data_IF_739323451638
#
_entry.id   IF_739323451638
#
_cell.length_a   1.000
_cell.length_b   1.000
_cell.length_c   1.000
_cell.angle_alpha   90.00
_cell.angle_beta   90.00
_cell.angle_gamma   90.00
#
_symmetry.space_group_name_H-M   'P 1'
#
loop_
_entity.id
_entity.type
_entity.pdbx_description
1 polymer ?
#
# COMPACT_ATOMS: atom_id res chain seq x y z
N UNK A 1 57.82 -22.94 14.81
CA UNK A 1 56.84 -23.55 15.55
C UNK A 1 55.39 -22.51 14.22
N UNK A 2 55.27 -23.55 12.93
CA UNK A 2 54.41 -22.88 12.26
C UNK A 2 53.08 -23.31 12.62
N UNK A 3 52.20 -22.48 12.90
CA UNK A 3 50.72 -22.58 13.44
C UNK A 3 50.01 -23.05 12.27
N UNK A 4 49.43 -24.25 12.23
CA UNK A 4 48.68 -25.12 11.09
C UNK A 4 47.06 -24.48 11.26
N UNK A 5 46.75 -23.70 10.85
CA UNK A 5 45.44 -23.60 11.17
C UNK A 5 44.56 -24.14 10.00
N UNK A 6 44.84 -25.46 9.97
CA UNK A 6 44.16 -26.38 9.31
C UNK A 6 42.51 -25.77 9.30
N UNK A 7 42.05 -24.87 7.23
CA UNK A 7 41.45 -24.28 7.57
C UNK A 7 40.89 -25.46 6.82
N UNK A 8 39.41 -26.20 7.56
CA UNK A 8 38.49 -27.10 6.51
C UNK A 8 37.66 -26.65 5.86
N UNK A 9 38.44 -26.82 4.67
CA UNK A 9 37.80 -26.49 3.32
C UNK A 9 36.65 -27.56 2.78
N UNK A 10 35.72 -27.24 2.29
CA UNK A 10 34.52 -28.73 1.64
C UNK A 10 35.16 -28.68 0.64
N UNK A 11 34.89 -29.88 -0.22
CA UNK A 11 35.59 -30.55 -1.53
C UNK A 11 33.90 -29.66 -2.65
N UNK A 12 34.81 -29.48 -3.43
CA UNK A 12 33.28 -29.21 -4.89
C UNK A 12 32.80 -30.18 -5.04
N UNK A 13 32.02 -30.12 -6.46
CA UNK A 13 31.14 -31.00 -6.81
C UNK A 13 31.84 -31.67 -8.00
N UNK A 14 32.67 -30.72 -8.70
CA UNK A 14 33.70 -31.61 -10.04
C UNK A 14 34.95 -32.69 -8.95
N UNK A 15 35.88 -31.74 -8.21
CA UNK A 15 36.44 -32.66 -7.37
C UNK A 15 35.86 -34.12 -6.68
N UNK A 16 34.38 -33.62 -5.87
CA UNK A 16 33.96 -35.20 -5.81
C UNK A 16 33.54 -36.00 -7.33
N UNK A 17 33.11 -35.32 -7.77
CA UNK A 17 32.82 -36.35 -8.98
C UNK A 17 34.36 -37.07 -9.70
N UNK A 18 35.24 -36.62 -9.99
CA UNK A 18 36.01 -37.05 -9.94
C UNK A 18 37.11 -38.10 -9.07
N UNK A 19 36.61 -37.97 -7.62
CA UNK A 19 37.01 -38.88 -7.25
C UNK A 19 36.27 -40.55 -7.25
N UNK A 20 34.96 -40.11 -7.18
CA UNK A 20 33.94 -40.94 -7.72
C UNK A 20 33.71 -42.07 -8.70
N UNK A 21 34.51 -41.31 -9.84
CA UNK A 21 34.67 -42.01 -11.27
C UNK A 21 35.99 -42.85 -11.08
N UNK A 22 36.66 -42.55 -10.29
CA UNK A 22 38.25 -43.25 -10.25
C UNK A 22 37.98 -44.61 -9.57
N UNK A 23 37.07 -44.10 -8.54
CA UNK A 23 36.50 -45.58 -7.51
C UNK A 23 35.75 -46.37 -8.04
N UNK A 24 35.12 -46.08 -9.12
CA UNK A 24 34.29 -46.72 -10.04
C UNK A 24 35.00 -47.52 -11.12
N UNK A 25 36.15 -46.80 -11.37
CA UNK A 25 37.22 -47.52 -12.29
C UNK A 25 37.79 -48.86 -11.45
N UNK A 26 37.65 -49.22 -10.40
CA UNK A 26 38.38 -50.32 -9.49
C UNK A 26 39.28 -49.67 -8.25
N UNK A 27 39.49 -48.21 -8.91
CA UNK A 27 40.54 -47.48 -8.07
C UNK A 27 40.99 -47.90 -6.55
N UNK A 28 41.70 -48.48 -5.57
CA UNK A 28 42.30 -48.22 -4.07
C UNK A 28 41.48 -46.59 -3.86
N UNK A 29 40.74 -47.04 -2.57
CA UNK A 29 40.37 -45.82 -1.67
C UNK A 29 41.96 -44.61 -1.40
N UNK A 30 43.09 -45.71 -0.98
CA UNK A 30 44.13 -45.13 -0.48
C UNK A 30 44.97 -44.53 -1.72
N UNK A 31 45.03 -45.16 -2.98
CA UNK A 31 45.83 -44.69 -4.52
C UNK A 31 44.81 -43.79 -4.26
N UNK A 32 43.66 -43.65 -4.55
CA UNK A 32 43.00 -42.28 -4.97
C UNK A 32 43.07 -41.38 -3.62
N UNK A 33 42.94 -41.38 -2.47
CA UNK A 33 43.37 -40.31 -1.46
C UNK A 33 44.77 -39.85 -1.82
N UNK A 34 45.81 -40.40 -2.07
CA UNK A 34 47.29 -40.06 -2.48
C UNK A 34 47.35 -38.96 -3.55
N UNK A 35 46.61 -39.77 -4.43
CA UNK A 35 46.21 -38.59 -5.90
C UNK A 35 45.77 -37.56 -5.67
N UNK A 36 44.72 -37.24 -4.85
CA UNK A 36 43.96 -35.87 -4.73
C UNK A 36 44.48 -35.29 -3.72
N UNK A 37 45.78 -35.82 -2.68
CA UNK A 37 46.19 -34.90 -1.55
C UNK A 37 44.81 -35.18 -0.85
N UNK A 38 44.40 -35.96 -0.19
CA UNK A 38 43.02 -36.13 0.38
C UNK A 38 42.95 -37.04 1.38
N UNK A 39 42.99 -36.54 2.67
CA UNK A 39 42.64 -37.47 3.72
C UNK A 39 41.69 -39.27 3.21
N UNK A 40 42.29 -40.03 3.42
CA UNK A 40 41.64 -41.44 3.28
C UNK A 40 40.17 -40.99 3.95
N UNK A 41 40.56 -40.68 4.88
CA UNK A 41 38.30 -40.91 5.90
C UNK A 41 37.22 -40.14 4.98
N UNK A 42 37.94 -38.77 4.32
CA UNK A 42 36.87 -37.80 3.56
C UNK A 42 36.95 -39.18 1.96
N UNK A 43 37.55 -39.68 1.46
CA UNK A 43 37.46 -40.22 0.00
C UNK A 43 36.36 -41.43 0.63
N UNK A 44 36.22 -42.42 1.46
CA UNK A 44 35.87 -43.60 1.53
C UNK A 44 34.44 -42.88 2.34
N UNK A 45 34.71 -41.69 3.02
CA UNK A 45 32.96 -41.23 3.53
C UNK A 45 32.17 -40.75 2.50
N UNK A 46 32.97 -40.45 1.37
CA UNK A 46 32.20 -39.69 -0.28
C UNK A 46 31.91 -41.01 -0.91
N UNK A 47 32.79 -42.21 -0.76
CA UNK A 47 32.41 -43.55 -1.52
C UNK A 47 31.28 -43.87 -1.37
N UNK A 48 31.19 -44.10 0.11
CA UNK A 48 29.85 -44.95 1.42
C UNK A 48 28.58 -44.40 0.90
N UNK A 49 29.15 -42.79 0.61
CA UNK A 49 27.53 -41.74 0.85
C UNK A 49 27.13 -42.13 -0.87
N UNK A 50 28.02 -42.27 -2.15
CA UNK A 50 27.88 -42.53 -2.94
C UNK A 50 27.11 -43.60 -3.41
N UNK A 51 27.25 -44.98 -2.83
CA UNK A 51 27.14 -46.21 -2.92
C UNK A 51 25.72 -46.58 -2.34
N UNK A 52 24.85 -45.61 -1.29
CA UNK A 52 23.35 -45.24 -0.90
C UNK A 52 23.03 -44.32 -1.41
N UNK A 53 24.02 -43.63 -2.17
CA UNK A 53 22.70 -41.79 -2.55
C UNK A 53 22.44 -42.00 -4.56
N UNK A 54 23.26 -42.55 -4.82
CA UNK A 54 24.15 -42.17 -6.15
C UNK A 54 24.23 -41.03 -6.58
N UNK A 55 24.64 -40.33 -6.00
CA UNK A 55 24.94 -38.82 -6.38
C UNK A 55 26.02 -38.18 -5.69
N UNK A 56 26.57 -37.87 -6.39
CA UNK A 56 28.34 -37.05 -5.73
C UNK A 56 28.06 -35.45 -5.67
N UNK A 57 26.68 -35.15 -5.53
CA UNK A 57 26.73 -33.61 -4.72
C UNK A 57 26.39 -33.58 -3.55
N UNK A 58 26.32 -33.05 -3.00
CA UNK A 58 26.46 -32.73 -1.49
C UNK A 58 24.67 -32.01 -0.79
N UNK A 59 24.06 -33.16 -0.22
CA UNK A 59 22.98 -32.39 0.40
C UNK A 59 22.80 -31.09 1.20
N UNK A 60 22.17 -30.57 0.83
CA UNK A 60 21.83 -29.51 1.41
C UNK A 60 21.82 -30.05 3.33
N UNK A 61 22.60 -29.18 4.21
CA UNK A 61 22.86 -28.84 5.12
C UNK A 61 21.14 -28.57 5.91
N UNK A 62 20.57 -29.05 7.02
CA UNK A 62 19.72 -27.82 7.86
C UNK A 62 19.79 -27.60 8.26
N UNK A 63 19.47 -25.95 7.95
CA UNK A 63 20.00 -24.71 8.66
C UNK A 63 19.88 -24.74 10.38
N UNK A 64 19.94 -23.61 10.66
CA UNK A 64 19.41 -23.42 12.21
C UNK A 64 18.06 -23.95 12.00
N UNK A 65 17.07 -24.59 12.87
CA UNK A 65 16.01 -24.76 13.35
C UNK A 65 15.10 -23.08 13.05
N UNK A 66 14.03 -22.87 13.04
CA UNK A 66 13.43 -21.79 13.22
C UNK A 66 12.82 -21.55 14.10
N UNK A 67 13.44 -20.19 15.19
CA UNK A 67 12.46 -19.84 16.70
C UNK A 67 11.18 -20.05 16.24
N UNK A 68 10.34 -19.84 14.84
CA UNK A 68 9.02 -20.06 14.73
C UNK A 68 8.45 -21.67 14.63
N UNK A 69 7.44 -21.38 14.50
CA UNK A 69 6.50 -23.16 14.40
C UNK A 69 5.42 -22.74 13.09
N UNK A 70 5.49 -23.02 12.25
CA UNK A 70 4.29 -23.13 10.79
C UNK A 70 2.66 -22.31 11.40
N UNK A 71 2.62 -22.43 12.98
CA UNK A 71 1.34 -22.10 13.57
C UNK A 71 1.34 -21.10 14.06
N UNK A 72 2.91 -20.49 14.35
CA UNK A 72 3.10 -19.14 15.33
C UNK A 72 3.27 -18.59 13.93
N UNK A 73 3.64 -18.69 12.59
CA UNK A 73 3.96 -17.97 11.30
C UNK A 73 2.07 -17.50 10.67
N UNK A 74 1.15 -18.65 10.91
CA UNK A 74 0.12 -18.24 10.40
C UNK A 74 -0.61 -17.40 11.51
N UNK A 75 -0.28 -17.51 12.81
CA UNK A 75 -0.71 -16.22 13.93
C UNK A 75 -0.74 -15.13 13.60
N UNK A 76 0.66 -14.55 13.30
CA UNK A 76 1.49 -13.75 13.08
C UNK A 76 0.62 -12.74 11.67
N UNK A 77 0.02 -13.72 10.82
CA UNK A 77 -0.25 -13.34 9.11
C UNK A 77 -1.59 -12.95 9.49
N UNK A 78 -2.23 -13.75 10.35
CA UNK A 78 -3.66 -13.67 10.82
C UNK A 78 -3.87 -12.03 12.05
N UNK A 79 -2.81 -11.84 13.00
CA UNK A 79 -2.84 -10.73 13.57
C UNK A 79 -3.10 -9.34 12.81
N UNK A 80 -1.72 -9.43 11.66
CA UNK A 80 -1.89 -8.01 10.45
C UNK A 80 -3.12 -8.37 9.78
N UNK A 81 -3.29 -9.19 9.50
CA UNK A 81 -5.08 -8.95 8.33
C UNK A 81 -5.99 -8.42 9.08
N UNK A 82 -6.09 -8.58 10.42
CA UNK A 82 -7.37 -8.64 11.49
C UNK A 82 -7.04 -6.96 11.70
N UNK A 83 -5.73 -6.89 12.15
CA UNK A 83 -5.37 -5.11 12.71
C UNK A 83 -4.41 -4.70 11.46
N UNK A 84 -4.92 -4.45 10.51
CA UNK A 84 -3.32 -3.90 9.48
C UNK A 84 -2.49 -2.73 9.97
N UNK A 85 -3.02 -2.17 11.04
CA UNK A 85 -2.39 -0.81 11.52
C UNK A 85 -1.47 -1.35 12.46
N UNK A 86 -1.32 -2.21 12.82
CA UNK A 86 -0.77 -3.11 14.22
C UNK A 86 1.09 -3.02 14.02
N UNK A 87 1.50 -2.43 14.69
CA UNK A 87 3.27 -2.88 14.62
C UNK A 87 4.03 -4.23 14.28
N UNK A 88 4.68 -4.02 13.27
CA UNK A 88 5.52 -5.23 14.24
C UNK A 88 5.85 -5.91 14.94
N UNK A 89 6.17 -4.35 15.67
CA UNK A 89 6.66 -4.79 17.76
C UNK A 89 5.48 -5.50 18.77
N UNK A 90 4.33 -4.78 17.81
CA UNK A 90 3.00 -5.01 18.85
C UNK A 90 3.04 -6.50 19.04
N UNK A 91 3.18 -7.12 17.40
CA UNK A 91 2.69 -8.37 17.16
C UNK A 91 3.26 -9.09 17.58
N UNK A 92 4.68 -8.68 17.72
CA UNK A 92 5.86 -9.65 18.12
C UNK A 92 5.61 -9.50 19.55
N UNK A 93 4.97 -8.38 20.38
CA UNK A 93 4.48 -8.75 22.03
C UNK A 93 3.30 -9.88 22.11
N UNK A 94 2.41 -9.63 21.48
CA UNK A 94 1.40 -10.72 21.29
C UNK A 94 1.70 -11.81 21.12
N UNK A 95 2.38 -12.27 20.50
CA UNK A 95 3.09 -13.62 19.50
C UNK A 95 3.89 -14.41 21.06
N UNK A 96 4.81 -13.41 21.42
CA UNK A 96 5.12 -13.89 22.59
C UNK A 96 4.94 -14.31 24.21
N UNK A 97 3.98 -13.02 24.11
CA UNK A 97 2.44 -13.27 25.01
C UNK A 97 2.18 -14.92 25.03
N UNK A 98 1.77 -15.25 23.87
CA UNK A 98 0.82 -16.59 23.33
C UNK A 98 1.70 -17.70 23.11
N UNK A 99 2.75 -17.37 22.93
CA UNK A 99 4.10 -18.96 22.86
C UNK A 99 4.87 -19.03 24.11
N UNK A 100 5.12 -17.96 24.71
CA UNK A 100 5.65 -18.34 25.79
C UNK A 100 6.91 -17.97 25.09
N UNK A 101 7.86 -17.61 24.05
CA UNK A 101 9.01 -17.61 23.69
C UNK A 101 9.19 -16.37 22.93
N UNK A 102 10.48 -15.50 23.52
CA UNK A 102 11.01 -14.18 22.55
C UNK A 102 10.86 -14.19 21.28
N UNK A 103 10.01 -13.67 20.68
CA UNK A 103 9.83 -13.20 19.30
C UNK A 103 10.32 -11.93 19.03
N UNK A 104 11.39 -11.56 18.32
CA UNK A 104 11.83 -10.23 18.07
C UNK A 104 10.86 -9.42 16.73
N UNK A 105 10.79 -8.22 16.92
CA UNK A 105 10.13 -7.36 15.70
C UNK A 105 10.69 -8.07 14.28
N UNK A 106 12.14 -8.26 14.08
CA UNK A 106 12.61 -8.53 12.59
C UNK A 106 12.51 -10.09 12.31
N UNK A 107 11.82 -10.83 13.31
CA UNK A 107 11.29 -12.36 13.26
C UNK A 107 10.13 -11.95 12.38
N UNK A 108 8.60 -11.03 13.28
CA UNK A 108 7.67 -11.02 12.94
C UNK A 108 7.90 -9.92 11.01
N UNK A 109 8.53 -9.35 10.90
CA UNK A 109 8.79 -8.67 9.78
C UNK A 109 9.01 -9.80 8.59
N UNK A 110 10.04 -10.61 8.90
CA UNK A 110 9.96 -11.54 7.42
C UNK A 110 8.86 -12.90 7.68
N UNK A 111 8.14 -13.14 8.58
CA UNK A 111 6.91 -13.51 8.81
C UNK A 111 5.85 -12.93 7.90
N UNK A 112 5.65 -11.63 8.12
CA UNK A 112 4.72 -11.21 7.26
C UNK A 112 5.39 -11.60 5.80
N UNK A 113 6.25 -10.79 5.44
CA UNK A 113 6.94 -10.80 3.93
C UNK A 113 6.54 -12.36 3.65
N UNK A 114 6.95 -13.39 4.39
CA UNK A 114 6.74 -14.92 3.98
C UNK A 114 5.34 -14.82 3.57
N UNK A 115 4.19 -14.45 4.54
CA UNK A 115 2.63 -14.42 4.12
C UNK A 115 2.46 -13.33 3.37
N UNK A 116 3.25 -12.48 2.28
CA UNK A 116 3.14 -11.26 1.08
C UNK A 116 2.63 -10.15 1.78
N UNK A 117 2.85 -9.99 2.89
CA UNK A 117 2.19 -8.70 3.61
C UNK A 117 3.66 -7.81 3.60
N UNK A 118 3.18 -6.90 3.32
CA UNK A 118 4.30 -5.42 3.33
C UNK A 118 3.74 -4.52 4.09
N UNK A 119 4.84 -3.71 4.88
CA UNK A 119 4.30 -2.39 5.18
C UNK A 119 4.09 -1.31 4.34
N UNK A 120 3.17 -0.61 3.95
CA UNK A 120 3.12 0.23 2.90
C UNK A 120 1.57 1.34 3.84
N UNK A 121 1.71 2.20 3.12
CA UNK A 121 1.10 3.54 3.19
C UNK A 121 -0.24 3.18 2.23
N UNK A 122 -1.10 3.68 3.23
CA UNK A 122 -3.05 3.07 2.37
C UNK A 122 -3.51 4.80 1.59
N UNK A 123 -4.14 4.52 0.98
CA UNK A 123 -4.77 5.52 0.34
C UNK A 123 -5.52 5.67 1.37
N UNK A 124 -5.30 7.04 1.17
CA UNK A 124 -6.81 8.37 1.61
C UNK A 124 -7.62 8.43 0.96
N UNK A 125 -8.81 8.28 1.22
CA UNK A 125 -9.87 8.75 0.50
C UNK A 125 -11.39 8.30 1.31
N UNK A 126 -12.33 9.06 0.62
CA UNK A 126 -13.66 8.35 1.36
C UNK A 126 -14.06 7.08 0.41
N UNK A 127 -14.32 6.02 0.97
CA UNK A 127 -14.70 4.95 0.43
C UNK A 127 -16.04 5.02 -0.37
N UNK A 128 -16.13 4.84 -1.63
CA UNK A 128 -17.23 4.63 -2.52
C UNK A 128 -17.89 3.48 -2.41
N UNK A 129 -19.75 3.84 -1.94
CA UNK A 129 -20.56 2.53 -2.18
C UNK A 129 -20.76 2.37 -3.21
N UNK A 130 -20.74 1.17 -3.82
CA UNK A 130 -21.16 0.42 -5.05
C UNK A 130 -22.13 1.57 -5.87
N UNK A 131 -23.19 2.10 -5.68
CA UNK A 131 -24.06 3.40 -5.96
C UNK A 131 -23.53 4.16 -6.60
N UNK A 132 -22.42 4.48 -5.79
CA UNK A 132 -21.38 6.08 -5.87
C UNK A 132 -20.70 5.72 -7.19
N UNK A 133 -19.81 4.79 -6.89
CA UNK A 133 -19.07 4.06 -8.25
C UNK A 133 -19.76 3.88 -9.36
N UNK A 134 -21.33 3.40 -9.54
CA UNK A 134 -22.00 3.35 -10.95
C UNK A 134 -22.32 5.21 -10.98
N UNK A 135 -22.66 5.68 -10.72
CA UNK A 135 -22.87 7.11 -11.04
C UNK A 135 -21.40 7.72 -11.33
N UNK A 136 -20.66 7.86 -10.50
CA UNK A 136 -19.56 8.32 -10.86
C UNK A 136 -18.64 7.62 -11.83
N UNK A 137 -19.09 6.45 -12.66
CA UNK A 137 -18.57 5.58 -13.79
C UNK A 137 -19.65 6.03 -14.99
N UNK A 138 -20.86 6.20 -14.86
CA UNK A 138 -21.56 6.75 -15.93
C UNK A 138 -21.72 8.23 -16.27
N UNK A 139 -21.24 9.16 -15.05
CA UNK A 139 -20.94 10.17 -15.91
C UNK A 139 -19.79 10.94 -16.20
N UNK A 140 -18.50 9.97 -15.93
CA UNK A 140 -17.42 9.95 -16.78
C UNK A 140 -17.54 9.58 -18.05
N UNK A 141 -18.84 8.87 -18.42
CA UNK A 141 -18.94 7.88 -20.11
C UNK A 141 -19.95 8.92 -20.89
N UNK A 142 -20.73 9.92 -19.87
CA UNK A 142 -21.34 10.83 -21.04
C UNK A 142 -20.66 11.72 -21.30
N UNK A 143 -19.61 12.62 -20.39
CA UNK A 143 -18.85 13.36 -20.20
C UNK A 143 -17.54 13.23 -21.04
N UNK A 144 -17.11 11.92 -21.54
CA UNK A 144 -15.97 11.28 -21.93
C UNK A 144 -15.10 12.09 -23.33
N UNK A 145 -16.28 12.29 -24.10
CA UNK A 145 -16.46 12.84 -25.31
C UNK A 145 -16.41 14.65 -25.61
N UNK A 146 -16.69 15.19 -24.30
CA UNK A 146 -16.48 16.51 -24.40
C UNK A 146 -15.00 17.18 -24.51
N UNK A 147 -15.28 18.21 -25.74
CA UNK A 147 -14.26 19.19 -26.20
C UNK A 147 -14.18 20.54 -25.13
N UNK A 148 -12.95 21.12 -25.27
CA UNK A 148 -12.50 21.93 -24.32
C UNK A 148 -13.48 23.41 -24.87
N UNK A 149 -14.35 23.55 -25.43
CA UNK A 149 -15.36 24.39 -25.37
C UNK A 149 -16.81 24.04 -24.87
N UNK A 150 -16.65 23.24 -24.41
CA UNK A 150 -18.12 22.18 -23.69
C UNK A 150 -17.35 22.06 -22.13
N UNK A 151 -16.18 22.13 -22.11
CA UNK A 151 -15.56 22.16 -20.76
C UNK A 151 -15.72 23.59 -20.51
N UNK A 152 -14.74 24.55 -21.30
CA UNK A 152 -15.20 25.87 -21.07
C UNK A 152 -16.01 26.49 -20.60
N UNK A 153 -17.18 26.10 -20.70
CA UNK A 153 -18.68 26.85 -20.29
C UNK A 153 -18.60 26.60 -18.76
N UNK A 154 -17.79 25.80 -17.90
CA UNK A 154 -18.21 24.66 -16.54
C UNK A 154 -17.72 25.31 -15.57
N UNK A 155 -17.80 26.06 -14.33
CA UNK A 155 -17.67 26.50 -13.41
C UNK A 155 -17.27 25.17 -12.33
N UNK A 156 -16.03 24.87 -11.45
CA UNK A 156 -16.07 23.84 -10.95
C UNK A 156 -15.77 24.91 -9.52
N UNK A 157 -16.38 24.07 -8.57
CA UNK A 157 -16.56 24.72 -7.07
C UNK A 157 -16.25 23.28 -6.25
N UNK A 158 -16.05 23.94 -5.45
CA UNK A 158 -15.17 23.14 -3.91
C UNK A 158 -15.30 23.86 -2.65
N UNK A 159 -15.59 23.35 -1.45
CA UNK A 159 -15.18 24.01 0.03
C UNK A 159 -13.89 23.02 0.42
N UNK A 160 -12.57 23.71 0.86
CA UNK A 160 -11.48 23.20 1.29
C UNK A 160 -11.55 23.63 2.74
N UNK A 161 -11.04 22.48 3.39
CA UNK A 161 -10.77 22.65 4.81
C UNK A 161 -8.99 22.51 5.29
N UNK A 162 -8.77 23.78 5.92
CA UNK A 162 -7.08 24.22 6.37
C UNK A 162 -6.95 24.14 7.55
N UNK A 163 -6.65 22.56 7.53
CA UNK A 163 -6.10 22.35 9.11
C UNK A 163 -4.85 22.89 9.46
N UNK A 164 -4.88 23.55 10.97
CA UNK A 164 -3.59 23.94 11.60
C UNK A 164 -2.64 22.63 12.35
N UNK A 165 -3.53 21.71 12.30
CA UNK A 165 -2.63 20.64 12.80
C UNK A 165 -2.49 19.71 11.63
N UNK A 166 -1.24 19.33 12.16
CA UNK A 166 -0.61 18.01 10.91
C UNK A 166 -1.01 16.47 11.07
N UNK A 167 -1.93 16.41 10.35
CA UNK A 167 -2.16 14.84 9.89
C UNK A 167 -0.64 13.98 9.71
N UNK A 168 0.02 13.39 10.78
CA UNK A 168 1.56 12.79 10.56
C UNK A 168 1.54 11.69 8.89
N UNK A 169 0.98 11.47 8.18
CA UNK A 169 0.59 11.00 7.18
C UNK A 169 1.68 9.21 7.61
N UNK A 170 2.25 8.89 8.54
CA UNK A 170 3.30 8.33 8.87
C UNK A 170 2.54 6.84 9.15
N UNK A 171 1.45 7.19 8.60
CA UNK A 171 0.29 5.77 9.44
C UNK A 171 1.18 4.72 7.83
N UNK A 172 1.76 3.26 8.12
CA UNK A 172 1.91 2.08 7.60
C UNK A 172 0.75 1.30 7.77
N UNK A 173 0.32 0.26 7.06
CA UNK A 173 -0.51 -0.74 7.02
C UNK A 173 -0.17 -1.83 6.42
N UNK A 174 -0.14 -2.86 6.95
CA UNK A 174 0.22 -4.21 6.19
C UNK A 174 -0.62 -4.75 4.91
N UNK A 175 -0.18 -5.08 4.21
CA UNK A 175 -1.18 -5.54 2.75
C UNK A 175 -0.31 -5.90 2.08
N UNK A 176 -1.27 -6.70 1.01
CA UNK A 176 -0.30 -7.53 -0.16
C UNK A 176 -0.22 -6.62 -1.33
N UNK A 177 0.71 -7.32 -1.99
CA UNK A 177 1.15 -6.36 -3.31
C UNK A 177 -0.50 -6.74 -4.04
N UNK A 178 0.08 -5.19 -4.76
CA UNK A 178 -1.50 -4.96 -6.09
C UNK A 178 -3.33 -4.45 -5.25
N UNK A 179 -3.19 -5.08 -3.91
CA UNK A 179 -4.34 -4.41 -2.96
C UNK A 179 -4.20 -3.32 -2.81
N UNK A 180 -3.76 -2.14 -3.48
CA UNK A 180 -3.48 -0.48 -2.95
C UNK A 180 -4.78 -0.28 -2.61
N UNK A 181 -6.23 -0.20 -3.83
CA UNK A 181 -7.37 0.29 -3.73
C UNK A 181 -8.42 -0.68 -2.63
N UNK A 182 -8.04 -1.89 -2.37
CA UNK A 182 -9.19 -2.66 -1.34
C UNK A 182 -9.98 -1.60 -0.41
N UNK A 183 -11.10 -2.22 -0.26
CA UNK A 183 -11.35 -1.09 0.78
C UNK A 183 -10.83 -0.92 2.45
N UNK A 184 -10.24 -2.29 2.63
CA UNK A 184 -9.72 -2.98 3.79
C UNK A 184 -8.23 -1.89 4.14
N UNK A 185 -8.23 -1.29 2.78
CA UNK A 185 -6.46 -0.85 2.83
C UNK A 185 -7.00 0.47 2.78
N UNK A 186 -7.77 1.38 2.97
CA UNK A 186 -8.45 2.43 2.64
C UNK A 186 -7.95 3.26 3.86
N UNK A 187 -7.44 4.36 4.27
CA UNK A 187 -8.12 5.06 5.37
C UNK A 187 -8.94 5.97 5.49
N UNK A 188 -10.17 6.12 5.66
CA UNK A 188 -11.21 7.42 5.52
C UNK A 188 -10.36 9.37 5.85
N UNK A 189 -10.53 9.69 4.86
CA UNK A 189 -9.86 10.87 5.58
C UNK A 189 -11.22 11.80 6.41
N UNK A 190 -11.24 12.28 7.59
CA UNK A 190 -11.39 13.00 8.72
C UNK A 190 -11.25 14.23 7.86
N UNK A 191 -12.63 14.83 7.34
CA UNK A 191 -12.80 16.07 6.48
C UNK A 191 -12.90 17.06 7.92
N UNK A 192 -13.67 16.67 9.08
CA UNK A 192 -14.04 17.40 10.07
C UNK A 192 -13.54 17.65 11.08
N UNK A 193 -12.51 16.39 11.70
CA UNK A 193 -11.41 16.70 12.77
C UNK A 193 -11.04 17.78 13.16
N UNK A 194 -10.64 18.65 14.18
CA UNK A 194 -10.00 19.59 14.55
C UNK A 194 -10.23 21.18 14.36
N UNK A 195 -9.14 22.04 14.13
CA UNK A 195 -9.49 23.70 14.48
C UNK A 195 -8.61 24.16 12.89
N UNK A 196 -9.47 24.39 11.75
CA UNK A 196 -8.75 25.23 10.67
C UNK A 196 -9.91 25.96 9.97
N UNK A 197 -9.45 26.36 9.09
CA UNK A 197 -10.38 27.64 8.14
C UNK A 197 -11.21 26.79 7.11
N UNK A 198 -12.39 26.96 6.86
CA UNK A 198 -12.73 26.54 5.50
C UNK A 198 -12.85 27.79 4.35
N UNK A 199 -12.49 27.53 3.10
CA UNK A 199 -12.16 28.03 2.05
C UNK A 199 -13.03 27.69 1.12
N UNK A 200 -13.57 29.06 0.13
CA UNK A 200 -14.70 28.27 -1.08
C UNK A 200 -13.65 28.70 -2.06
N UNK A 201 -13.69 27.93 -3.00
CA UNK A 201 -12.89 28.34 -4.17
C UNK A 201 -13.58 28.15 -5.80
N UNK A 202 -13.58 28.84 -6.86
CA UNK A 202 -14.32 28.55 -8.15
C UNK A 202 -13.05 28.56 -8.92
N UNK A 203 -13.01 27.37 -9.89
CA UNK A 203 -12.34 27.44 -11.20
C UNK A 203 -13.31 26.99 -12.10
N UNK A 204 -12.47 27.75 -13.61
CA UNK A 204 -13.25 27.83 -14.67
C UNK A 204 -11.71 27.74 -16.10
N UNK A 205 -12.21 27.32 -16.98
CA UNK A 205 -10.96 27.48 -18.07
C UNK A 205 -10.62 28.86 -18.56
N UNK A 206 -9.06 28.86 -18.12
CA UNK A 206 -8.64 30.39 -18.01
C UNK A 206 -8.83 31.58 -16.84
N UNK A 207 -9.80 31.00 -16.00
CA UNK A 207 -9.85 31.95 -14.65
C UNK A 207 -10.26 31.40 -13.71
N UNK A 208 -9.94 32.02 -12.62
CA UNK A 208 -10.59 31.92 -11.07
C UNK A 208 -11.07 32.51 -10.63
N UNK A 209 -12.63 32.52 -9.57
CA UNK A 209 -12.98 33.04 -8.55
C UNK A 209 -11.83 33.77 -7.48
N UNK A 210 -11.65 34.53 -6.65
CA UNK A 210 -11.12 35.00 -5.40
C UNK A 210 -11.61 33.93 -4.21
N UNK A 211 -10.78 33.37 -3.74
CA UNK A 211 -11.02 32.79 -2.29
C UNK A 211 -11.95 33.33 -1.56
N UNK A 212 -13.02 32.75 -0.97
CA UNK A 212 -13.88 33.32 -0.02
C UNK A 212 -13.33 32.37 1.17
N UNK A 213 -13.29 33.15 2.61
CA UNK A 213 -12.53 32.39 3.40
C UNK A 213 -13.97 32.51 4.51
N UNK A 214 -14.51 31.52 5.11
CA UNK A 214 -15.41 31.66 6.30
C UNK A 214 -14.77 31.96 7.43
N UNK A 215 -15.43 32.68 7.98
CA UNK A 215 -15.04 33.41 9.04
C UNK A 215 -15.54 32.78 10.32
N UNK A 216 -16.38 31.56 10.41
CA UNK A 216 -16.63 30.22 11.76
C UNK A 216 -17.40 29.84 11.10
N UNK A 217 -18.40 28.39 11.68
CA UNK A 217 -18.77 27.86 11.58
C UNK A 217 -19.10 27.09 10.46
N UNK A 218 -20.26 26.09 10.10
CA UNK A 218 -20.55 25.06 9.04
C UNK A 218 -21.36 26.44 7.79
N UNK A 219 -21.25 26.28 6.94
CA UNK A 219 -21.86 26.47 5.67
C UNK A 219 -22.97 25.72 5.44
N UNK A 220 -24.63 26.74 5.92
CA UNK A 220 -25.89 26.05 5.77
C UNK A 220 -26.33 26.37 4.21
N UNK A 221 -27.36 26.43 4.23
CA UNK A 221 -27.84 26.96 2.82
C UNK A 221 -27.81 28.14 2.47
N UNK A 222 -28.93 28.81 3.74
CA UNK A 222 -28.71 30.67 3.80
C UNK A 222 -27.54 31.14 3.68
N UNK A 223 -26.07 30.73 4.35
CA UNK A 223 -24.99 31.25 4.22
C UNK A 223 -24.54 30.67 2.62
N UNK A 224 -24.81 29.66 2.18
CA UNK A 224 -23.78 28.87 0.69
C UNK A 224 -24.63 30.00 -0.49
N UNK A 225 -26.42 30.83 -0.39
CA UNK A 225 -26.23 31.62 -1.15
C UNK A 225 -26.23 33.27 -1.17
N UNK A 226 -25.75 33.45 0.36
CA UNK A 226 -25.98 35.01 0.44
C UNK A 226 -23.97 35.05 0.26
N UNK A 227 -23.04 34.05 1.16
CA UNK A 227 -21.37 33.97 0.68
C UNK A 227 -20.90 33.83 -0.77
N UNK A 228 -21.71 32.91 -1.32
CA UNK A 228 -21.06 31.79 -2.56
C UNK A 228 -22.10 32.27 -3.69
N UNK A 229 -23.19 31.92 -3.45
CA UNK A 229 -24.05 31.73 -4.64
C UNK A 229 -24.25 33.10 -5.30
N UNK A 230 -24.44 34.23 -5.00
CA UNK A 230 -24.96 35.51 -5.17
C UNK A 230 -23.60 36.67 -5.46
N UNK A 231 -22.56 36.38 -4.53
CA UNK A 231 -21.70 36.91 -5.03
C UNK A 231 -20.80 36.84 -6.18
N UNK A 232 -20.49 35.32 -6.17
CA UNK A 232 -19.43 34.77 -6.98
C UNK A 232 -19.73 34.10 -8.32
N UNK A 233 -20.91 33.06 -8.05
CA UNK A 233 -21.52 32.13 -8.93
C UNK A 233 -22.58 32.97 -10.40
N UNK A 234 -23.49 34.03 -9.72
CA UNK A 234 -24.12 35.47 -10.29
C UNK A 234 -23.15 35.90 -11.15
N UNK A 235 -21.94 36.33 -10.87
CA UNK A 235 -20.82 37.12 -11.64
C UNK A 235 -20.44 36.21 -12.90
N UNK A 236 -20.21 34.84 -12.64
CA UNK A 236 -19.29 33.96 -13.79
C UNK A 236 -20.63 33.88 -14.82
N UNK A 237 -22.04 33.66 -13.97
CA UNK A 237 -23.32 33.26 -15.05
C UNK A 237 -23.50 34.49 -15.92
N UNK A 238 -23.55 35.78 -15.43
CA UNK A 238 -23.29 37.71 -15.55
C UNK A 238 -22.72 37.20 -17.10
N UNK A 239 -21.21 36.79 -16.55
CA UNK A 239 -20.03 36.88 -17.57
C UNK A 239 -20.02 36.01 -18.72
N UNK A 240 -20.73 34.53 -19.20
CA UNK A 240 -20.53 33.79 -19.16
C UNK A 240 -21.83 33.52 -20.23
N UNK A 241 -22.95 34.15 -19.89
CA UNK A 241 -24.40 34.18 -20.60
C UNK A 241 -25.25 32.51 -19.88
N UNK A 242 -25.72 32.10 -21.02
CA UNK A 242 -26.82 31.27 -20.77
C UNK A 242 -26.02 29.73 -20.63
N UNK A 243 -25.03 29.75 -21.28
CA UNK A 243 -24.21 28.64 -21.77
C UNK A 243 -23.36 28.30 -20.40
N UNK A 244 -23.70 28.86 -19.23
CA UNK A 244 -22.98 28.31 -17.84
C UNK A 244 -23.47 27.29 -17.52
N UNK A 245 -22.47 26.51 -16.79
CA UNK A 245 -22.91 25.45 -16.49
C UNK A 245 -22.09 25.62 -14.57
N UNK A 246 -23.01 25.22 -13.74
CA UNK A 246 -22.37 25.32 -12.20
C UNK A 246 -22.10 24.08 -11.50
N UNK A 247 -20.94 23.48 -11.43
CA UNK A 247 -20.44 22.20 -10.88
C UNK A 247 -20.19 22.36 -9.45
N UNK A 248 -20.95 21.54 -8.56
CA UNK A 248 -20.71 21.77 -6.80
C UNK A 248 -20.69 20.10 -6.44
N UNK A 249 -20.61 19.83 -5.19
CA UNK A 249 -20.31 18.80 -4.83
C UNK A 249 -21.99 17.94 -4.65
N UNK A 250 -23.01 18.77 -4.39
CA UNK A 250 -24.17 18.11 -4.10
C UNK A 250 -24.20 17.85 -2.74
N UNK A 251 -23.33 18.94 -1.73
CA UNK A 251 -23.50 18.64 -0.48
C UNK A 251 -25.10 19.42 0.26
N UNK A 252 -25.28 19.37 1.15
CA UNK A 252 -27.14 19.47 1.54
C UNK A 252 -26.78 20.55 1.83
N UNK A 253 -25.98 21.63 2.01
CA UNK A 253 -26.36 23.17 1.75
C UNK A 253 -26.45 23.28 0.58
N UNK A 254 -26.34 22.51 -0.48
CA UNK A 254 -26.46 23.65 -1.80
C UNK A 254 -27.59 22.77 -2.43
N UNK A 255 -28.12 21.86 -2.08
CA UNK A 255 -29.37 21.28 -1.76
C UNK A 255 -30.58 21.74 -1.63
N UNK A 256 -30.53 22.69 -0.42
CA UNK A 256 -31.50 23.40 0.25
C UNK A 256 -32.86 23.54 -0.74
N UNK A 257 -33.94 23.97 -0.23
CA UNK A 257 -34.90 25.10 -1.28
C UNK A 257 -34.36 26.47 -1.81
N UNK A 258 -34.02 27.00 -0.66
CA UNK A 258 -33.15 28.33 -0.66
C UNK A 258 -32.60 28.50 -1.87
N UNK A 259 -31.25 27.06 -2.21
CA UNK A 259 -30.06 27.40 -3.13
C UNK A 259 -30.88 27.13 -4.01
N UNK A 260 -31.71 25.80 -4.45
CA UNK A 260 -32.50 25.76 -5.74
C UNK A 260 -33.07 26.82 -6.46
N UNK A 261 -34.17 27.03 -5.54
CA UNK A 261 -35.31 28.51 -5.98
C UNK A 261 -34.08 29.73 -6.46
N UNK A 262 -32.65 29.82 -5.78
CA UNK A 262 -31.95 30.76 -6.26
C UNK A 262 -31.32 30.44 -7.91
N UNK A 263 -30.83 29.27 -7.43
CA UNK A 263 -30.05 28.89 -9.08
C UNK A 263 -31.17 28.74 -10.06
N UNK A 264 -32.66 28.36 -9.79
CA UNK A 264 -33.56 28.40 -11.19
C UNK A 264 -33.97 30.04 -11.45
N UNK A 265 -34.03 31.31 -10.26
CA UNK A 265 -34.32 32.07 -10.52
C UNK A 265 -32.81 33.14 -10.86
N UNK A 266 -32.04 32.60 -11.23
CA UNK A 266 -30.86 33.41 -11.82
C UNK A 266 -30.42 32.81 -13.41
N UNK A 267 -31.30 31.54 -13.63
CA UNK A 267 -31.44 30.98 -14.57
C UNK A 267 -29.78 30.24 -14.94
N UNK A 268 -29.51 29.29 -13.95
CA UNK A 268 -28.04 28.84 -13.44
C UNK A 268 -28.63 27.29 -13.72
N UNK A 269 -28.14 26.31 -14.82
CA UNK A 269 -28.08 25.19 -14.77
C UNK A 269 -26.63 24.54 -13.98
N UNK A 270 -27.31 23.55 -13.55
CA UNK A 270 -25.95 22.44 -12.51
C UNK A 270 -25.97 21.60 -12.89
N UNK A 271 -24.62 21.23 -13.54
CA UNK A 271 -23.94 20.24 -13.68
C UNK A 271 -24.04 18.61 -13.23
N UNK A 272 -24.97 17.78 -13.58
CA UNK A 272 -25.55 16.43 -12.82
C UNK A 272 -24.11 15.76 -13.01
#
# INVERSE_FOLDING_TARGET
MANNQSVRRHLDAFTRGRIIGKLEEGRSVTSVAADFGIAHSIVSRLWRQFQTTGTAIRGFSSGRPRGTTPADDRYIVLQARRNRRQTAGEIARHTTQATGRPISRFTVDRRLHGGSLFARRPVRCVPLTPAHSRRRSLWCREHRNWRDNEWGRVTFTDESRFSLSSDSHRILIWRERGSRNHPSNIIERDMYGGRGVLVWGGIMLGSCADLHIFDAGSVNGTRCCNEILLPYVRLFRGAMGLQFLFMDDHAPCHLTVAAEQLLESEDIERMD
#
